data_IF_125306378004
#
_entry.id   IF_125306378004
#
_cell.length_a   1.000
_cell.length_b   1.000
_cell.length_c   1.000
_cell.angle_alpha   90.00
_cell.angle_beta   90.00
_cell.angle_gamma   90.00
#
_symmetry.space_group_name_H-M   'P 1'
#
loop_
_entity.id
_entity.type
_entity.pdbx_description
1 polymer ?
#
# COMPACT_ATOMS: atom_id res chain seq x y z
N UNK A 1 17.45 25.98 -13.94
CA UNK A 1 17.55 25.65 -15.07
C UNK A 1 19.21 25.44 -15.81
N UNK A 2 20.00 27.11 -15.13
CA UNK A 2 21.26 27.37 -15.91
C UNK A 2 22.08 26.72 -15.05
N UNK A 3 22.28 25.48 -13.83
CA UNK A 3 23.04 25.34 -13.36
C UNK A 3 23.72 23.85 -14.34
N UNK A 4 24.79 23.94 -14.54
CA UNK A 4 25.39 22.60 -15.08
C UNK A 4 26.97 22.79 -14.02
N UNK A 5 26.39 21.88 -12.91
CA UNK A 5 27.36 22.18 -11.65
C UNK A 5 27.17 21.23 -10.59
N UNK A 6 27.94 20.81 -10.01
CA UNK A 6 27.88 20.13 -8.70
C UNK A 6 26.40 20.25 -7.90
N UNK A 7 25.26 21.35 -8.59
CA UNK A 7 24.09 21.45 -7.47
C UNK A 7 22.94 20.54 -8.35
N UNK A 8 23.04 20.31 -9.26
CA UNK A 8 22.60 19.50 -10.49
C UNK A 8 22.75 18.18 -10.95
N UNK A 9 24.07 17.94 -10.58
CA UNK A 9 24.71 16.56 -11.15
C UNK A 9 24.54 15.80 -10.31
N UNK A 10 24.15 14.30 -10.58
CA UNK A 10 23.91 12.85 -9.88
C UNK A 10 25.20 12.90 -9.29
N UNK A 11 25.01 12.82 -8.06
CA UNK A 11 26.34 12.32 -7.47
C UNK A 11 26.30 10.70 -7.06
N UNK A 12 26.69 9.71 -7.82
CA UNK A 12 26.61 8.82 -7.25
C UNK A 12 27.74 8.13 -6.37
N UNK A 13 27.00 7.04 -5.55
CA UNK A 13 28.12 6.95 -4.21
C UNK A 13 28.97 5.91 -4.45
N UNK A 14 30.13 6.25 -4.19
CA UNK A 14 31.67 5.68 -4.38
C UNK A 14 31.40 4.40 -3.65
N UNK A 15 31.63 3.12 -4.30
CA UNK A 15 31.51 1.89 -3.32
C UNK A 15 32.74 1.84 -1.79
N UNK A 16 33.35 2.47 -1.96
CA UNK A 16 34.44 2.89 -0.86
C UNK A 16 34.16 3.54 -0.06
N UNK A 17 33.30 4.32 -0.11
CA UNK A 17 32.27 5.41 0.58
C UNK A 17 31.40 4.49 1.02
N UNK A 18 31.20 4.32 2.83
CA UNK A 18 30.21 3.90 3.32
C UNK A 18 29.20 5.25 2.87
N UNK A 19 28.56 5.16 1.87
CA UNK A 19 27.21 5.26 1.53
C UNK A 19 27.01 6.11 2.76
N UNK A 20 26.45 7.70 2.47
CA UNK A 20 26.25 7.92 3.62
C UNK A 20 24.71 7.25 4.11
N UNK A 21 24.32 6.78 5.15
CA UNK A 21 23.60 5.64 5.77
C UNK A 21 22.21 5.73 5.01
N UNK A 22 21.55 7.13 5.47
CA UNK A 22 20.06 7.14 4.89
C UNK A 22 19.97 7.12 3.41
N UNK A 23 20.82 7.11 2.45
CA UNK A 23 21.19 7.39 0.90
C UNK A 23 20.89 5.77 0.41
N UNK A 24 21.35 5.15 0.89
CA UNK A 24 21.49 3.90 0.84
C UNK A 24 20.08 2.75 1.40
N UNK A 25 19.73 3.87 2.35
CA UNK A 25 18.30 3.26 2.75
C UNK A 25 17.73 3.46 1.83
N UNK A 26 17.17 4.90 1.36
CA UNK A 26 16.20 5.10 0.87
C UNK A 26 16.08 4.64 -0.71
N UNK A 27 17.22 4.05 -1.49
CA UNK A 27 17.47 3.43 -2.42
C UNK A 27 17.06 2.09 -2.96
N UNK A 28 17.23 1.33 -1.29
CA UNK A 28 16.72 0.20 -0.77
C UNK A 28 15.56 0.04 -0.81
N UNK A 29 14.65 0.70 -0.45
CA UNK A 29 13.37 1.00 -0.15
C UNK A 29 12.30 0.98 -1.36
N UNK A 30 12.90 2.23 -1.85
CA UNK A 30 12.64 2.78 -3.54
C UNK A 30 12.94 1.51 -4.24
N UNK A 31 13.60 0.58 -4.29
CA UNK A 31 13.73 -0.82 -4.35
C UNK A 31 12.84 -1.52 -4.61
N UNK A 32 12.47 -1.88 -3.03
CA UNK A 32 11.72 -2.99 -2.79
C UNK A 32 10.16 -2.49 -3.29
N UNK A 33 9.79 -0.86 -3.34
CA UNK A 33 8.69 -0.24 -3.67
C UNK A 33 8.30 -0.65 -5.19
N UNK A 34 9.45 -0.46 -6.06
CA UNK A 34 9.66 -0.51 -7.26
C UNK A 34 8.85 -2.49 -7.72
N UNK A 35 9.72 -3.41 -6.92
CA UNK A 35 9.43 -4.62 -7.09
C UNK A 35 7.97 -4.90 -6.29
N UNK A 36 7.64 -4.33 -5.45
CA UNK A 36 6.21 -4.39 -4.76
C UNK A 36 5.30 -4.04 -6.38
N UNK A 37 5.22 -2.61 -6.51
CA UNK A 37 4.56 -2.82 -7.79
C UNK A 37 4.37 -3.46 -8.98
N UNK A 38 5.54 -3.44 -9.32
CA UNK A 38 6.12 -4.50 -10.31
C UNK A 38 5.52 -5.89 -10.54
N UNK A 39 5.37 -7.03 -9.28
CA UNK A 39 5.03 -7.88 -9.45
C UNK A 39 3.43 -8.16 -8.62
N UNK A 40 3.06 -7.36 -8.39
CA UNK A 40 1.16 -7.27 -8.30
C UNK A 40 0.62 -6.30 -9.09
N UNK A 41 0.04 -7.00 -9.94
CA UNK A 41 -0.70 -6.30 -11.05
C UNK A 41 -2.19 -5.45 -10.45
N UNK A 42 -2.30 -5.99 -9.23
CA UNK A 42 -3.47 -4.88 -8.70
C UNK A 42 -3.10 -3.55 -8.34
N UNK A 43 -1.98 -3.25 -9.00
CA UNK A 43 -1.31 -1.90 -8.64
C UNK A 43 -0.87 -1.12 -9.71
N UNK A 44 -1.30 -2.00 -11.27
CA UNK A 44 -0.86 -2.00 -12.46
C UNK A 44 -1.83 -2.11 -13.32
N UNK A 45 -3.13 -2.30 -12.82
CA UNK A 45 -4.31 -2.09 -13.80
C UNK A 45 -4.42 -1.48 -14.83
N UNK A 46 -4.49 -1.29 -16.57
CA UNK A 46 -5.05 -0.59 -17.17
C UNK A 46 -6.20 0.05 -16.78
N UNK A 47 -7.09 -0.51 -16.16
CA UNK A 47 -8.79 0.29 -16.14
C UNK A 47 -8.84 0.84 -14.59
N UNK A 48 -10.22 1.68 -14.57
CA UNK A 48 -10.28 2.15 -13.36
C UNK A 48 -11.23 1.06 -12.45
N UNK A 49 -10.89 1.21 -10.84
CA UNK A 49 -12.09 0.76 -9.91
C UNK A 49 -13.19 1.54 -10.44
N UNK A 50 -13.89 0.13 -9.74
CA UNK A 50 -15.64 0.67 -10.08
C UNK A 50 -16.21 0.40 -8.92
N UNK A 51 -15.68 0.63 -7.68
CA UNK A 51 -16.02 -0.38 -6.43
C UNK A 51 -17.34 -1.05 -6.31
N UNK A 52 -17.70 -2.00 -6.84
CA UNK A 52 -18.40 -2.77 -6.96
C UNK A 52 -18.04 -4.49 -7.10
N UNK A 53 -18.17 -5.86 -7.07
CA UNK A 53 -18.02 -6.94 -7.45
C UNK A 53 -18.06 -7.10 -8.52
N UNK A 54 -17.11 -7.70 -9.07
CA UNK A 54 -17.09 -7.67 -10.41
C UNK A 54 -17.39 -9.63 -10.44
N UNK A 55 -18.14 -9.18 -12.03
CA UNK A 55 -18.72 -10.31 -12.94
C UNK A 55 -17.89 -11.31 -13.03
N UNK A 56 -18.24 -12.80 -12.28
CA UNK A 56 -17.50 -13.78 -11.83
C UNK A 56 -16.08 -13.94 -11.47
N UNK A 57 -16.09 -13.44 -10.84
CA UNK A 57 -15.31 -13.66 -9.39
C UNK A 57 -15.98 -14.59 -8.23
N UNK A 58 -15.38 -15.50 -7.26
CA UNK A 58 -16.10 -15.93 -6.56
C UNK A 58 -16.36 -15.30 -4.62
N UNK A 59 -15.71 -14.17 -5.19
CA UNK A 59 -15.41 -13.50 -4.27
C UNK A 59 -16.69 -12.18 -4.37
N UNK A 60 -17.39 -11.97 -3.51
CA UNK A 60 -18.28 -10.87 -3.36
C UNK A 60 -17.82 -9.44 -2.96
N UNK A 61 -17.05 -9.39 -2.42
CA UNK A 61 -16.27 -8.24 -2.52
C UNK A 61 -16.24 -7.94 -3.39
N UNK A 62 -16.20 -6.27 -3.06
CA UNK A 62 -16.01 -5.18 -4.35
C UNK A 62 -14.02 -5.03 -5.02
N UNK A 63 -14.25 -4.41 -6.37
CA UNK A 63 -12.97 -4.28 -6.55
C UNK A 63 -12.31 -3.57 -5.50
N UNK A 64 -12.24 -2.47 -4.79
CA UNK A 64 -11.80 -1.18 -4.01
C UNK A 64 -13.07 -0.89 -3.04
N UNK A 65 -12.24 -1.02 -1.69
CA UNK A 65 -13.10 -0.91 -0.45
C UNK A 65 -12.47 0.58 0.34
N UNK A 66 -13.32 1.54 0.74
CA UNK A 66 -12.30 2.75 1.48
C UNK A 66 -12.98 2.62 2.46
N UNK A 67 -12.16 2.66 3.84
CA UNK A 67 -12.38 2.81 5.46
C UNK A 67 -12.14 3.82 6.28
N UNK A 68 -12.91 4.51 7.01
CA UNK A 68 -11.93 5.07 8.36
C UNK A 68 -11.27 4.41 8.80
N UNK A 69 -10.37 5.22 9.76
CA UNK A 69 -9.40 4.69 10.89
C UNK A 69 -9.94 3.64 12.08
N UNK A 70 -11.69 3.64 11.77
CA UNK A 70 -12.11 2.95 12.41
C UNK A 70 -12.64 1.63 12.10
N UNK A 71 -12.43 1.47 10.63
CA UNK A 71 -12.26 0.05 10.04
C UNK A 71 -13.83 0.05 9.15
N UNK A 72 -14.68 1.10 9.26
CA UNK A 72 -16.19 1.54 9.12
C UNK A 72 -15.71 1.40 7.62
N UNK A 73 -16.78 1.06 6.77
CA UNK A 73 -16.81 1.88 5.22
C UNK A 73 -17.28 3.53 4.79
N UNK A 74 -16.64 4.57 4.25
CA UNK A 74 -16.49 5.53 4.15
C UNK A 74 -17.81 5.91 3.77
N UNK A 75 -18.53 7.18 4.40
CA UNK A 75 -19.83 7.95 3.75
C UNK A 75 -19.64 8.53 2.84
N UNK A 76 -20.64 9.16 2.54
CA UNK A 76 -20.25 10.02 1.59
C UNK A 76 -19.72 11.81 2.09
N UNK A 77 -20.22 11.97 3.77
CA UNK A 77 -20.37 12.69 4.93
C UNK A 77 -19.06 12.65 4.95
N UNK A 78 -18.01 11.27 5.56
CA UNK A 78 -16.62 11.22 5.59
C UNK A 78 -15.84 11.97 4.53
N UNK A 79 -15.99 11.44 3.35
CA UNK A 79 -15.26 11.98 1.71
C UNK A 79 -15.22 13.47 1.86
N UNK A 80 -16.84 14.19 2.80
CA UNK A 80 -16.67 15.76 2.46
C UNK A 80 -15.90 16.52 3.98
N UNK A 81 -15.93 15.63 4.70
CA UNK A 81 -14.98 16.03 5.78
C UNK A 81 -13.38 16.75 5.65
N UNK A 82 -13.62 17.75 5.62
CA UNK A 82 -12.21 18.65 5.05
C UNK A 82 -10.87 18.16 5.91
N UNK A 83 -11.12 17.53 6.61
CA UNK A 83 -10.13 17.10 7.85
C UNK A 83 -9.52 15.54 7.68
N UNK A 84 -10.35 14.84 6.99
CA UNK A 84 -9.99 13.58 6.73
C UNK A 84 -8.40 13.22 6.35
N UNK A 85 -7.50 12.88 7.22
CA UNK A 85 -6.16 13.17 7.23
C UNK A 85 -5.77 11.33 7.51
N UNK A 86 -6.83 10.94 7.81
CA UNK A 86 -6.47 9.11 7.86
C UNK A 86 -7.28 8.55 6.99
N UNK A 87 -7.13 7.48 6.33
CA UNK A 87 -8.32 6.49 5.59
C UNK A 87 -7.04 5.52 5.82
N UNK A 88 -8.06 3.81 5.56
CA UNK A 88 -7.94 2.42 4.83
C UNK A 88 -8.15 2.39 3.48
N UNK A 89 -7.25 2.12 2.25
CA UNK A 89 -8.02 1.26 1.35
C UNK A 89 -7.95 0.08 1.02
N UNK A 90 -8.86 -0.71 0.69
CA UNK A 90 -8.63 -2.17 0.24
C UNK A 90 -8.64 -2.40 -1.21
N UNK A 91 -8.10 -3.13 -1.73
CA UNK A 91 -7.60 -3.60 -3.06
C UNK A 91 -8.02 -5.16 -3.04
N UNK A 92 -8.65 -5.35 -4.44
CA UNK A 92 -9.13 -6.90 -4.01
C UNK A 92 -8.52 -7.44 -5.57
N UNK A 93 -7.32 -8.23 -5.04
CA UNK A 93 -6.89 -8.83 -5.87
C UNK A 93 -7.41 -10.27 -7.45
N UNK A 94 -8.30 -10.84 -6.52
CA UNK A 94 -8.89 -12.02 -7.14
C UNK A 94 -10.16 -10.99 -8.25
N UNK A 95 -10.32 -9.20 -8.39
CA UNK A 95 -11.65 -8.91 -8.82
C UNK A 95 -10.90 -7.81 -10.03
N UNK A 96 -9.82 -8.48 -10.69
CA UNK A 96 -8.70 -7.79 -11.37
C UNK A 96 -9.95 -8.33 -12.69
N UNK A 97 -10.98 -7.08 -13.10
CA UNK A 97 -11.53 -7.71 -14.28
C UNK A 97 -11.01 -7.48 -15.48
N UNK A 98 -9.60 -7.23 -16.14
CA UNK A 98 -8.90 -7.18 -16.98
C UNK A 98 -8.44 -8.34 -17.63
N UNK A 99 -8.37 -8.93 -18.48
CA UNK A 99 -7.27 -10.33 -19.14
C UNK A 99 -5.86 -9.61 -19.45
N UNK A 100 -5.48 -10.67 -19.25
CA UNK A 100 -3.56 -10.60 -19.50
C UNK A 100 -3.48 -10.67 -21.05
N UNK A 101 -2.82 -10.15 -21.58
CA UNK A 101 -2.10 -10.15 -22.91
C UNK A 101 -2.94 -11.31 -23.56
N UNK A 102 -3.00 -12.35 -23.02
CA UNK A 102 -3.66 -13.82 -24.13
C UNK A 102 -4.83 -14.22 -23.88
N UNK A 103 -5.82 -13.17 -23.17
CA UNK A 103 -7.19 -13.25 -22.63
C UNK A 103 -7.17 -14.17 -21.56
N UNK A 104 -6.14 -14.16 -20.66
CA UNK A 104 -6.10 -15.10 -19.55
C UNK A 104 -6.74 -14.43 -18.22
N UNK A 105 -7.47 -14.81 -17.14
CA UNK A 105 -7.66 -13.94 -16.00
C UNK A 105 -6.53 -14.07 -15.29
N UNK A 106 -6.41 -12.86 -14.73
CA UNK A 106 -5.51 -12.36 -13.82
C UNK A 106 -6.14 -12.24 -12.52
N UNK A 107 -5.33 -12.88 -11.81
CA UNK A 107 -5.56 -12.54 -9.99
C UNK A 107 -3.87 -12.48 -9.34
N UNK A 108 -4.34 -11.74 -8.26
CA UNK A 108 -3.47 -11.06 -7.50
C UNK A 108 -3.52 -11.31 -6.21
N UNK A 109 -2.49 -11.22 -4.94
CA UNK A 109 -2.69 -10.68 -3.87
C UNK A 109 -3.53 -9.86 -3.63
N UNK A 110 -4.44 -9.77 -2.09
CA UNK A 110 -4.94 -7.95 -1.91
C UNK A 110 -4.15 -7.67 -0.79
N UNK A 111 -4.80 -6.30 -0.94
CA UNK A 111 -3.79 -5.33 -0.27
C UNK A 111 -4.70 -4.43 0.70
N UNK A 112 -4.26 -3.89 1.63
CA UNK A 112 -5.04 -2.53 2.78
C UNK A 112 -3.42 -1.68 2.78
N UNK A 113 -4.01 -0.67 2.29
CA UNK A 113 -3.39 0.64 2.45
C UNK A 113 -3.82 1.38 3.27
N UNK A 114 -3.09 1.74 4.59
CA UNK A 114 -3.53 2.20 5.22
C UNK A 114 -2.35 4.04 5.73
N UNK A 115 -3.37 5.10 5.52
CA UNK A 115 -2.74 6.27 5.79
C UNK A 115 -2.80 7.07 6.48
N UNK A 116 -1.98 7.06 7.21
CA UNK A 116 -2.13 8.64 8.30
C UNK A 116 -1.01 10.07 7.57
N UNK A 117 -1.81 10.78 6.91
CA UNK A 117 -1.95 12.06 6.55
C UNK A 117 -1.92 13.10 7.83
N UNK A 118 -2.08 12.71 9.44
CA UNK A 118 -1.85 13.50 10.13
C UNK A 118 -0.98 13.64 11.00
N UNK A 119 -0.99 14.76 11.93
CA UNK A 119 0.88 15.05 12.42
C UNK A 119 0.71 14.20 13.91
N UNK A 120 -0.46 13.45 14.34
CA UNK A 120 -0.56 12.30 15.35
C UNK A 120 -0.29 11.09 14.90
N UNK A 121 0.07 10.06 16.13
CA UNK A 121 0.08 9.10 16.10
C UNK A 121 -1.55 8.57 16.60
N UNK A 122 -2.44 7.48 15.18
CA UNK A 122 -3.11 7.07 14.97
C UNK A 122 -3.35 5.43 15.31
N UNK A 123 -4.69 5.36 15.59
CA UNK A 123 -4.89 3.63 15.78
C UNK A 123 -5.95 3.21 13.90
N UNK A 124 -5.63 2.19 13.27
CA UNK A 124 -6.37 1.85 12.13
C UNK A 124 -6.99 0.41 12.52
N UNK A 125 -8.75 0.25 12.51
CA UNK A 125 -9.03 -1.12 12.21
C UNK A 125 -8.85 -1.74 11.34
N UNK A 126 -8.09 -3.20 10.96
CA UNK A 126 -8.32 -3.56 10.51
C UNK A 126 -9.79 -4.34 9.64
N UNK A 127 -10.24 -3.84 8.23
CA UNK A 127 -11.80 -4.09 8.14
C UNK A 127 -12.25 -5.40 8.60
N UNK A 128 -13.29 -5.82 8.82
CA UNK A 128 -14.23 -7.12 9.16
C UNK A 128 -14.40 -7.67 7.97
N UNK A 129 -14.32 -8.83 7.44
CA UNK A 129 -14.85 -9.33 6.54
C UNK A 129 -14.52 -8.92 5.25
N UNK A 130 -12.95 -8.86 5.05
CA UNK A 130 -11.86 -8.53 4.36
C UNK A 130 -10.39 -9.29 3.75
N UNK A 131 -10.50 -10.29 5.17
CA UNK A 131 -9.94 -11.25 4.55
C UNK A 131 -9.63 -12.07 6.67
N UNK A 132 -9.54 -12.97 7.13
CA UNK A 132 -8.88 -13.21 8.42
C UNK A 132 -7.62 -12.77 8.88
N UNK A 133 -6.79 -12.77 8.04
CA UNK A 133 -5.07 -12.90 8.35
C UNK A 133 -4.33 -11.84 7.28
N UNK A 134 -3.71 -10.38 8.05
CA UNK A 134 -3.11 -9.30 7.30
C UNK A 134 -1.75 -10.41 7.26
N UNK A 135 -0.59 -9.20 6.38
CA UNK A 135 0.90 -9.46 6.51
C UNK A 135 1.67 -8.01 6.41
N UNK A 136 2.36 -7.41 7.36
CA UNK A 136 2.46 -5.81 7.00
C UNK A 136 3.88 -6.48 6.06
N UNK A 137 3.43 -5.61 5.19
CA UNK A 137 4.77 -5.71 4.00
C UNK A 137 5.60 -4.51 3.55
N UNK A 138 5.20 -3.32 4.13
CA UNK A 138 5.51 -2.22 4.38
C UNK A 138 5.27 -1.21 5.22
N UNK A 139 6.21 -0.62 5.58
CA UNK A 139 5.88 0.38 7.00
C UNK A 139 6.77 1.58 6.48
N UNK A 140 6.74 2.90 6.34
CA UNK A 140 7.30 3.98 5.98
C UNK A 140 7.81 4.87 7.63
N UNK A 141 7.37 3.93 8.51
CA UNK A 141 8.31 4.22 9.70
C UNK A 141 9.28 3.44 10.42
N UNK A 142 9.54 2.64 10.01
CA UNK A 142 10.75 1.90 9.70
C UNK A 142 11.90 2.30 9.08
N UNK A 143 12.76 2.58 9.19
CA UNK A 143 14.17 2.48 8.21
C UNK A 143 14.23 1.72 7.22
N UNK A 144 14.58 0.89 7.82
CA UNK A 144 15.08 -0.43 7.31
C UNK A 144 14.45 -1.51 6.58
N UNK A 145 12.82 -0.76 6.48
CA UNK A 145 11.78 -1.78 5.96
C UNK A 145 11.03 -2.54 6.28
N UNK A 146 10.41 -3.49 5.74
CA UNK A 146 10.47 -4.91 6.35
C UNK A 146 10.61 -5.86 5.13
N UNK A 147 11.24 -7.24 5.95
CA UNK A 147 12.08 -7.93 5.26
C UNK A 147 10.54 -8.63 4.84
N UNK A 148 10.87 -9.25 3.14
CA UNK A 148 9.90 -9.75 2.39
C UNK A 148 9.64 -11.34 3.29
N UNK A 149 7.85 -11.39 3.71
CA UNK A 149 7.56 -12.39 4.48
C UNK A 149 7.94 -12.34 6.07
N UNK A 150 8.53 -11.64 6.44
CA UNK A 150 9.09 -11.59 8.03
C UNK A 150 7.64 -10.36 8.40
N UNK A 151 7.40 -9.95 8.08
CA UNK A 151 6.39 -8.85 8.63
C UNK A 151 5.39 -9.21 9.45
N UNK A 152 5.08 -8.68 10.67
CA UNK A 152 3.75 -9.08 11.90
C UNK A 152 2.34 -8.96 11.06
N UNK A 153 2.00 -10.46 11.29
CA UNK A 153 0.51 -10.70 11.04
C UNK A 153 -0.68 -10.00 11.72
N UNK A 154 -1.53 -9.54 11.52
CA UNK A 154 -2.67 -9.09 12.12
C UNK A 154 -4.21 -9.57 11.36
N UNK A 155 -4.64 -9.91 12.50
CA UNK A 155 -6.42 -10.29 12.44
C UNK A 155 -7.29 -9.16 11.76
N UNK A 156 -8.68 -9.78 11.50
CA UNK A 156 -9.35 -8.76 11.43
C UNK A 156 -10.10 -7.92 12.34
N UNK A 157 -10.60 -6.83 12.17
CA UNK A 157 -10.95 -6.55 13.56
C UNK A 157 -10.08 -5.89 14.79
N UNK A 158 -8.63 -6.27 14.45
CA UNK A 158 -7.27 -5.74 15.14
C UNK A 158 -6.75 -4.73 14.39
N UNK A 159 -6.08 -3.77 15.85
CA UNK A 159 -5.50 -2.39 15.13
C UNK A 159 -4.36 -2.50 15.58
N UNK A 160 -3.81 -1.39 14.24
CA UNK A 160 -2.72 -0.92 14.03
C UNK A 160 -2.20 0.69 14.08
N UNK A 161 -1.32 0.60 14.77
CA UNK A 161 -0.60 1.73 15.32
C UNK A 161 0.08 2.11 14.13
N UNK A 162 -0.22 3.75 13.44
CA UNK A 162 0.54 4.31 12.74
C UNK A 162 1.07 5.77 13.05
N UNK A 163 2.17 5.84 13.38
CA UNK A 163 2.73 7.56 13.33
C UNK A 163 1.98 8.44 12.42
N UNK A 164 2.41 9.66 12.91
CA UNK A 164 1.55 10.58 12.22
C UNK A 164 2.47 10.29 10.43
N UNK A 165 2.07 11.03 9.88
CA UNK A 165 2.89 11.06 8.30
C UNK A 165 3.26 9.73 8.21
N UNK A 166 2.84 8.80 7.64
CA UNK A 166 3.33 7.42 7.30
C UNK A 166 2.09 6.20 6.84
N UNK A 167 2.63 5.60 6.34
CA UNK A 167 1.69 4.42 5.73
C UNK A 167 2.17 3.17 5.74
N UNK A 168 1.33 2.07 6.05
CA UNK A 168 1.74 0.95 6.35
C UNK A 168 0.88 0.40 5.46
N UNK A 169 1.54 -0.88 4.35
CA UNK A 169 0.84 -1.62 3.46
C UNK A 169 0.88 -3.09 3.94
N UNK A 170 -0.38 -3.62 4.46
CA UNK A 170 -0.75 -5.03 4.41
C UNK A 170 -1.71 -5.95 3.41
N UNK A 171 -0.99 -7.20 3.58
CA UNK A 171 -1.11 -7.91 2.18
C UNK A 171 -1.86 -9.17 2.66
N UNK A 172 -2.85 -9.63 2.45
CA UNK A 172 -3.15 -11.37 2.27
C UNK A 172 -3.37 -12.23 0.76
N UNK A 173 -2.50 -13.37 1.10
CA UNK A 173 -2.35 -14.45 -0.32
C UNK A 173 -3.76 -14.30 -0.92
N UNK A 174 -3.37 -14.67 -2.06
CA UNK A 174 -5.00 -14.92 -2.84
C UNK A 174 -4.87 -16.48 -2.66
#
# INVERSE_FOLDING_TARGET
YCQDNELAWVHWPDPDEKAAAPAQTLLEFTRAMVWLRRDHPVFRRRRFFHGRPVEGTHDELSDIAWFTPEGEEMTQQDWQAAHARAMTVFLNGHAISEPGPRGERISDDSFLLMFNASAGTLEFAVPVGHGEQWQVVVDTARPDGVEPGTGPKVAEGERVTLIGRSLTVLKRPA
#
